data_IF_148069930256
#
_entry.id   IF_148069930256
#
_cell.length_a   1.000
_cell.length_b   1.000
_cell.length_c   1.000
_cell.angle_alpha   90.00
_cell.angle_beta   90.00
_cell.angle_gamma   90.00
#
_symmetry.space_group_name_H-M   'P 1'
#
loop_
_entity.id
_entity.type
_entity.pdbx_description
1 polymer ?
#
# COMPACT_ATOMS: atom_id res chain seq x y z
N UNK A 1 8.82 -6.47 6.53
CA UNK A 1 7.60 -5.48 6.29
C UNK A 1 6.38 -5.53 5.65
N UNK A 2 6.68 -5.28 4.34
CA UNK A 2 5.19 -5.21 3.06
C UNK A 2 5.18 -6.72 3.08
N UNK A 3 3.85 -7.03 3.30
CA UNK A 3 3.45 -8.32 2.76
C UNK A 3 2.95 -8.71 1.37
N UNK A 4 2.38 -7.80 1.05
CA UNK A 4 1.94 -7.98 -0.40
C UNK A 4 1.85 -6.18 -0.93
N UNK A 5 2.05 -6.31 -2.39
CA UNK A 5 1.98 -4.87 -3.20
C UNK A 5 1.32 -5.29 -4.44
N UNK A 6 0.20 -4.45 -4.70
CA UNK A 6 -0.36 -4.77 -6.04
C UNK A 6 -0.61 -3.38 -6.89
N UNK A 7 -0.06 -3.47 -7.83
CA UNK A 7 0.42 -2.48 -8.64
C UNK A 7 -0.89 -2.35 -9.56
N UNK A 8 -1.54 -1.20 -9.11
CA UNK A 8 -2.08 -0.40 -10.53
C UNK A 8 -2.17 0.62 -11.37
N UNK A 9 -2.46 0.57 -12.72
CA UNK A 9 -2.14 1.51 -13.59
C UNK A 9 -2.94 1.27 -15.44
N UNK A 10 -3.78 0.57 -15.29
CA UNK A 10 -3.67 0.02 -16.60
C UNK A 10 -5.04 0.96 -16.56
N UNK A 11 -4.90 2.04 -17.87
CA UNK A 11 -5.74 3.18 -18.49
C UNK A 11 -5.75 3.92 -17.41
N UNK A 12 -4.54 4.79 -16.64
CA UNK A 12 -4.42 5.45 -15.73
C UNK A 12 -3.86 6.27 -15.97
N UNK A 13 -3.60 7.28 -15.52
CA UNK A 13 -2.55 8.59 -15.95
C UNK A 13 -0.80 8.13 -14.92
N UNK A 14 -0.63 7.13 -14.00
CA UNK A 14 0.22 6.83 -13.51
C UNK A 14 -0.04 5.52 -13.03
N UNK A 15 1.24 4.63 -12.20
CA UNK A 15 0.84 3.43 -11.85
C UNK A 15 0.91 3.92 -10.25
N UNK A 16 0.24 3.22 -9.41
CA UNK A 16 -0.15 3.54 -8.32
C UNK A 16 -0.17 2.31 -7.71
N UNK A 17 -0.40 1.92 -5.93
CA UNK A 17 0.28 1.00 -5.73
C UNK A 17 -0.70 0.21 -4.05
N UNK A 18 -1.34 -0.54 -4.40
CA UNK A 18 -2.09 -0.81 -2.81
C UNK A 18 -1.33 -2.08 -2.33
N UNK A 19 -0.96 -1.70 -0.79
CA UNK A 19 0.39 -2.07 -0.03
C UNK A 19 -0.31 -2.93 1.24
N UNK A 20 -0.11 -3.78 1.34
CA UNK A 20 -0.34 -4.49 2.60
C UNK A 20 1.07 -4.77 3.74
N UNK A 21 0.92 -4.81 4.79
CA UNK A 21 1.69 -4.96 5.98
C UNK A 21 1.53 -6.34 6.80
N UNK A 22 2.57 -6.99 7.01
CA UNK A 22 2.38 -8.22 7.88
C UNK A 22 2.37 -7.78 9.27
N UNK A 23 1.58 -7.81 9.76
CA UNK A 23 0.69 -7.97 11.37
C UNK A 23 1.35 -7.95 12.45
N UNK A 24 2.63 -9.05 12.06
CA UNK A 24 3.34 -9.44 13.35
C UNK A 24 5.04 -8.51 13.36
N UNK A 25 5.08 -8.42 12.00
CA UNK A 25 6.14 -7.07 11.32
C UNK A 25 6.24 -5.89 12.22
N UNK A 26 4.83 -5.46 11.77
CA UNK A 26 4.16 -4.52 11.74
C UNK A 26 4.25 -4.15 13.74
N UNK A 27 3.72 -4.85 14.25
CA UNK A 27 3.68 -4.90 15.77
C UNK A 27 4.70 -4.51 16.41
N UNK A 28 5.73 -5.68 16.02
CA UNK A 28 7.19 -5.13 16.57
C UNK A 28 7.68 -4.10 16.04
N UNK A 29 7.63 -3.61 15.06
CA UNK A 29 8.31 -2.43 14.54
C UNK A 29 7.63 -1.33 15.55
N UNK A 30 6.44 -1.44 15.68
CA UNK A 30 5.80 -0.17 16.24
C UNK A 30 6.02 -0.56 18.08
N UNK A 31 6.33 -1.66 18.55
CA UNK A 31 7.00 -1.70 20.24
C UNK A 31 8.30 -1.51 20.24
N UNK A 32 9.19 -1.06 19.06
CA UNK A 32 10.38 -0.78 18.90
C UNK A 32 10.57 0.61 18.87
N UNK A 33 9.10 1.38 18.25
CA UNK A 33 9.51 2.85 17.98
C UNK A 33 8.70 3.32 19.12
N UNK A 34 7.98 2.64 20.26
CA UNK A 34 6.98 3.45 21.23
C UNK A 34 5.83 3.67 20.63
N UNK A 35 5.71 2.64 19.81
CA UNK A 35 3.77 2.72 19.14
C UNK A 35 3.20 2.06 19.66
N UNK A 36 1.67 2.57 20.17
CA UNK A 36 1.18 1.64 20.68
C UNK A 36 -0.31 1.63 19.17
N UNK A 37 -1.18 0.55 19.82
CA UNK A 37 -2.20 0.43 18.37
C UNK A 37 -2.27 -1.16 18.06
N UNK A 38 -3.39 -1.26 17.48
CA UNK A 38 -3.89 -1.99 16.78
C UNK A 38 -3.39 -1.78 14.91
N UNK A 39 -4.02 -3.02 14.51
CA UNK A 39 -2.91 -2.93 12.89
C UNK A 39 -3.98 -1.50 12.08
N UNK A 40 -5.16 -1.82 12.11
CA UNK A 40 -6.02 -0.76 11.64
C UNK A 40 -5.42 0.82 11.81
N UNK A 41 -5.14 0.92 13.16
CA UNK A 41 -4.64 2.36 13.87
C UNK A 41 -2.76 2.34 13.13
N UNK A 42 -2.19 1.45 13.22
CA UNK A 42 -0.84 1.73 13.20
C UNK A 42 -0.40 1.73 11.50
N UNK A 43 -1.49 1.43 10.55
CA UNK A 43 -1.37 1.50 9.55
C UNK A 43 -1.49 3.21 8.82
N UNK A 44 -2.09 3.84 9.58
CA UNK A 44 -2.54 4.88 9.21
C UNK A 44 -1.59 6.30 10.13
N UNK A 45 -0.85 5.41 11.10
CA UNK A 45 0.00 6.59 11.84
C UNK A 45 1.18 7.08 10.42
N UNK A 46 1.62 8.36 10.88
CA UNK A 46 2.41 9.03 9.87
C UNK A 46 3.83 8.40 9.88
N UNK A 47 4.23 7.59 10.66
CA UNK A 47 5.55 7.07 11.49
C UNK A 47 5.71 5.95 9.87
N UNK A 48 4.39 5.25 10.16
CA UNK A 48 4.47 4.25 9.42
C UNK A 48 4.14 4.12 8.25
N UNK A 49 3.13 5.11 7.85
CA UNK A 49 3.46 5.61 6.32
C UNK A 49 4.83 6.04 5.68
N UNK A 50 5.56 6.73 6.55
CA UNK A 50 6.68 7.58 6.44
C UNK A 50 8.27 6.12 5.93
N UNK A 51 7.80 5.00 6.74
CA UNK A 51 8.40 4.12 6.18
C UNK A 51 8.77 3.22 5.05
N UNK A 52 6.73 3.24 4.81
CA UNK A 52 6.28 2.53 3.70
C UNK A 52 7.25 3.12 2.40
N UNK A 53 6.63 4.74 2.68
CA UNK A 53 7.38 5.89 1.43
C UNK A 53 8.82 5.35 1.25
N UNK A 54 9.84 5.01 2.09
CA UNK A 54 11.18 4.94 1.99
C UNK A 54 11.22 3.54 1.00
N UNK A 55 10.15 2.54 1.62
CA UNK A 55 10.59 1.07 0.62
C UNK A 55 10.23 1.91 -0.42
N UNK A 56 9.05 2.37 -1.20
CA UNK A 56 8.59 2.58 -2.40
C UNK A 56 9.85 3.19 -3.07
N UNK A 57 10.34 4.34 -2.55
CA UNK A 57 11.17 5.36 -3.08
C UNK A 57 12.46 4.37 -3.59
N UNK A 58 12.66 3.20 -2.63
CA UNK A 58 14.04 2.48 -3.15
C UNK A 58 13.92 2.02 -4.11
N UNK A 59 12.49 1.28 -4.22
CA UNK A 59 12.31 0.31 -5.20
C UNK A 59 12.14 1.05 -6.51
N UNK A 60 11.25 2.16 -6.65
CA UNK A 60 11.75 3.32 -7.42
C UNK A 60 12.30 3.57 -8.37
N UNK A 61 13.66 3.81 -7.37
CA UNK A 61 15.12 4.22 -7.52
C UNK A 61 15.95 2.88 -9.02
N UNK A 62 15.34 1.98 -8.91
CA UNK A 62 15.79 1.18 -9.94
C UNK A 62 14.72 0.70 -11.32
N UNK A 63 13.63 1.59 -11.72
CA UNK A 63 12.73 2.21 -12.17
C UNK A 63 12.24 3.12 -13.14
N UNK A 64 12.45 2.57 -14.30
CA UNK A 64 11.76 4.05 -15.58
C UNK A 64 11.00 4.71 -14.45
N UNK A 65 10.93 5.75 -15.37
CA UNK A 65 10.06 6.99 -15.04
C UNK A 65 8.70 6.99 -14.86
N UNK A 66 8.26 6.29 -15.58
CA UNK A 66 6.96 6.04 -16.04
C UNK A 66 6.51 4.55 -15.81
N UNK A 67 7.34 4.03 -15.01
CA UNK A 67 6.70 2.77 -14.58
C UNK A 67 6.93 3.00 -12.46
N UNK A 68 7.46 3.90 -12.84
CA UNK A 68 7.53 4.20 -10.93
C UNK A 68 6.41 4.86 -10.26
N UNK A 69 5.84 3.72 -9.32
CA UNK A 69 4.65 4.09 -8.36
C UNK A 69 4.76 5.54 -7.84
N UNK A 70 3.97 6.53 -8.47
CA UNK A 70 3.26 7.95 -8.06
C UNK A 70 2.94 7.93 -6.52
N UNK A 71 1.82 7.20 -5.79
CA UNK A 71 0.84 7.27 -5.13
C UNK A 71 0.65 5.88 -4.80
N UNK A 72 0.39 5.43 -3.04
CA UNK A 72 0.34 4.36 -2.59
C UNK A 72 -0.72 4.56 -1.46
N UNK A 73 -1.64 3.37 -1.55
CA UNK A 73 -1.93 3.04 0.31
C UNK A 73 -2.23 2.19 0.47
N UNK A 74 -1.91 2.10 2.22
CA UNK A 74 -1.94 1.55 3.17
C UNK A 74 -2.82 1.17 3.60
N UNK A 75 -3.26 -0.76 3.07
CA UNK A 75 -4.27 -0.81 3.72
C UNK A 75 -4.14 -1.26 5.03
N UNK A 76 -5.59 -1.16 5.54
CA UNK A 76 -5.96 -1.63 6.92
C UNK A 76 -5.61 -3.12 7.66
N UNK A 77 -5.47 -4.25 6.57
CA UNK A 77 -5.52 -5.61 6.90
C UNK A 77 -4.82 -5.84 5.67
N UNK A 78 -3.71 -7.09 5.70
CA UNK A 78 -3.78 -8.22 5.23
C UNK A 78 -4.68 -8.48 4.10
N UNK A 79 -4.14 -9.02 2.78
CA UNK A 79 -5.12 -9.55 2.10
C UNK A 79 -5.22 -11.19 2.36
N UNK A 80 -6.72 -11.88 2.77
CA UNK A 80 -6.95 -13.35 2.97
C UNK A 80 -7.51 -14.02 1.79
N UNK A 81 -7.13 -15.57 2.34
CA UNK A 81 -7.46 -16.35 1.84
C UNK A 81 -9.11 -16.47 1.71
N UNK A 82 -9.60 -16.86 3.04
CA UNK A 82 -10.88 -16.42 2.87
C UNK A 82 -11.52 -15.67 2.66
N UNK A 83 -11.60 -14.45 2.59
CA UNK A 83 -12.09 -13.52 1.90
C UNK A 83 -12.29 -13.61 0.12
N UNK A 84 -11.38 -14.70 -0.34
CA UNK A 84 -10.89 -14.87 -1.72
C UNK A 84 -10.14 -13.76 -2.29
N UNK A 85 -9.39 -13.07 -1.43
CA UNK A 85 -7.96 -12.65 -2.30
C UNK A 85 -7.02 -13.18 -2.93
N UNK A 86 -6.54 -14.16 -2.22
CA UNK A 86 -5.43 -15.17 -2.50
C UNK A 86 -6.20 -16.57 -2.51
N UNK A 87 -5.50 -17.34 -3.71
CA UNK A 87 -5.57 -18.61 -4.23
C UNK A 87 -5.12 -19.43 -2.72
N UNK A 88 -5.35 -20.80 -3.18
CA UNK A 88 -4.01 -21.61 -1.66
C UNK A 88 -3.30 -21.53 -2.23
N UNK A 89 -2.17 -21.19 -3.03
CA UNK A 89 -1.11 -20.88 -3.46
C UNK A 89 -0.28 -19.33 -2.85
N UNK A 90 -1.51 -18.90 -2.78
CA UNK A 90 -0.95 -17.48 -1.65
C UNK A 90 -1.02 -16.05 -2.73
N UNK A 91 -1.26 -16.69 -4.23
CA UNK A 91 -1.21 -15.44 -5.26
C UNK A 91 -2.46 -15.06 -5.28
N UNK A 92 -2.15 -13.81 -5.58
CA UNK A 92 -3.05 -12.46 -5.82
C UNK A 92 -4.38 -12.80 -6.49
N UNK A 93 -5.43 -12.71 -6.27
CA UNK A 93 -6.56 -12.49 -6.78
C UNK A 93 -6.83 -11.03 -7.38
N UNK A 94 -6.45 -10.45 -8.43
CA UNK A 94 -6.40 -9.13 -8.68
C UNK A 94 -8.49 -8.58 -8.96
N UNK A 95 -8.98 -9.10 -9.39
CA UNK A 95 -10.28 -8.94 -9.43
C UNK A 95 -10.89 -8.80 -8.08
N UNK A 96 -10.47 -9.26 -7.21
CA UNK A 96 -11.20 -9.81 -6.15
C UNK A 96 -10.86 -8.53 -5.46
N UNK A 97 -9.42 -8.15 -5.15
CA UNK A 97 -8.81 -7.46 -4.64
C UNK A 97 -9.23 -5.33 -5.01
N UNK A 98 -8.96 -5.61 -6.21
CA UNK A 98 -9.29 -4.69 -6.78
C UNK A 98 -11.21 -3.88 -6.63
N UNK A 99 -11.89 -4.97 -6.45
CA UNK A 99 -13.17 -5.01 -6.22
C UNK A 99 -13.40 -4.46 -4.28
N UNK A 100 -12.72 -5.62 -3.87
CA UNK A 100 -12.82 -5.13 -2.06
C UNK A 100 -12.36 -3.93 -1.95
N UNK A 101 -10.87 -3.47 -2.57
CA UNK A 101 -10.61 -2.35 -2.18
C UNK A 101 -11.27 -1.52 -3.56
N UNK A 102 -12.19 -1.14 -4.09
CA UNK A 102 -12.38 -0.16 -4.96
C UNK A 102 -12.12 1.18 -4.73
N UNK A 103 -13.05 1.76 -3.31
CA UNK A 103 -12.61 3.11 -2.64
C UNK A 103 -10.95 3.30 -2.71
N UNK A 104 -10.36 2.45 -2.17
CA UNK A 104 -8.81 3.07 -1.97
C UNK A 104 -8.54 3.30 -3.60
N UNK A 105 -8.30 2.46 -3.98
CA UNK A 105 -7.82 3.05 -5.82
C UNK A 105 -8.45 4.03 -6.05
N UNK A 106 -10.09 3.98 -5.80
CA UNK A 106 -10.32 5.92 -6.20
C UNK A 106 -9.55 6.58 -5.74
N UNK A 107 -9.41 6.66 -4.63
CA UNK A 107 -8.87 7.73 -3.79
C UNK A 107 -7.51 8.15 -4.34
N UNK A 108 -7.04 6.61 -4.96
CA UNK A 108 -5.20 7.01 -5.55
C UNK A 108 -5.18 7.62 -6.84
N UNK A 109 -6.54 7.91 -7.58
CA UNK A 109 -6.54 9.10 -8.62
C UNK A 109 -7.99 9.83 -8.82
N UNK A 110 -7.76 10.47 -7.35
CA UNK A 110 -8.87 11.23 -6.88
C UNK A 110 -8.95 12.73 -7.50
N UNK A 111 -8.89 12.88 -9.23
CA UNK A 111 -8.59 13.72 -9.70
C UNK A 111 -7.66 14.83 -9.81
N UNK A 112 -6.79 14.42 -8.91
CA UNK A 112 -5.50 14.97 -8.31
C UNK A 112 -4.18 14.59 -9.72
N UNK A 113 -3.51 15.64 -9.66
CA UNK A 113 -2.02 15.91 -9.88
C UNK A 113 -0.97 14.24 -9.22
N UNK A 114 -0.59 13.48 -9.99
CA UNK A 114 0.54 13.07 -9.38
C UNK A 114 1.33 13.75 -8.06
N UNK A 115 1.43 13.17 -6.80
CA UNK A 115 1.93 13.87 -5.84
C UNK A 115 3.36 13.79 -6.00
N UNK A 116 4.53 14.32 -5.72
CA UNK A 116 5.84 14.64 -5.58
C UNK A 116 6.01 13.18 -5.09
N UNK A 117 7.26 12.35 -5.67
CA UNK A 117 7.30 11.11 -5.11
C UNK A 117 7.77 10.68 -3.71
N UNK A 118 8.41 11.91 -3.03
CA UNK A 118 8.28 11.47 -1.60
C UNK A 118 6.58 12.13 -0.95
N UNK A 119 5.93 12.12 -1.38
CA UNK A 119 4.43 12.41 -0.86
C UNK A 119 3.71 11.75 -0.12
N UNK A 120 4.01 10.29 -0.40
CA UNK A 120 4.01 8.81 0.00
C UNK A 120 2.49 8.64 -0.15
N UNK A 121 2.08 8.02 0.76
CA UNK A 121 1.00 7.88 1.23
C UNK A 121 -0.44 8.58 0.92
N UNK A 122 -1.46 8.34 0.11
CA UNK A 122 -2.76 8.75 -0.03
C UNK A 122 -3.28 8.50 1.25
N UNK A 123 -3.42 7.27 1.86
CA UNK A 123 -4.76 7.23 3.24
C UNK A 123 -3.96 8.12 3.94
N UNK A 124 -2.98 9.13 4.01
CA UNK A 124 -3.11 10.00 4.93
C UNK A 124 -3.52 11.70 4.62
N UNK A 125 -4.22 12.06 3.81
CA UNK A 125 -4.53 12.57 2.38
C UNK A 125 -6.13 13.05 3.01
#
# INVERSE_FOLDING_TARGET
MVSQALVVGDRRPYPAALITLDPVELEKWAREQGLDGDVPTLTRDPRVVALVESIVDDVNRERARYEQVKRFAVLDRDFEMDRGELTPTLKLRRRVVLDHFADEVAGLYDGSAPPAPHQGGVANR
#
